data_IF_480732902583
#
_entry.id   IF_480732902583
#
_cell.length_a   1.000
_cell.length_b   1.000
_cell.length_c   1.000
_cell.angle_alpha   90.00
_cell.angle_beta   90.00
_cell.angle_gamma   90.00
#
_symmetry.space_group_name_H-M   'P 1'
#
loop_
_entity.id
_entity.type
_entity.pdbx_description
1 polymer ?
#
# COMPACT_ATOMS: atom_id res chain seq x y z
N UNK A 1 0.54 13.79 20.16
CA UNK A 1 1.27 13.21 19.05
C UNK A 1 0.78 12.10 19.00
N UNK A 2 0.03 11.81 17.87
CA UNK A 2 -0.45 10.03 17.62
C UNK A 2 0.51 9.28 18.21
N UNK A 3 0.21 7.51 17.86
CA UNK A 3 1.21 6.61 17.61
C UNK A 3 1.44 6.46 16.13
N UNK A 4 2.55 6.14 15.47
CA UNK A 4 2.66 5.42 14.17
C UNK A 4 1.64 4.89 13.63
N UNK A 5 0.72 4.39 14.06
CA UNK A 5 -0.31 3.74 13.29
C UNK A 5 -1.59 4.50 13.02
N UNK A 6 -1.62 5.50 14.23
CA UNK A 6 -2.80 6.54 14.10
C UNK A 6 -2.04 7.72 12.58
N UNK A 7 -0.88 8.15 13.22
CA UNK A 7 -0.44 8.98 12.30
C UNK A 7 -0.56 8.04 10.36
N UNK A 8 -0.27 7.26 10.37
CA UNK A 8 -0.42 6.12 8.93
C UNK A 8 -1.81 5.96 8.50
N UNK A 9 -3.11 5.50 9.57
CA UNK A 9 -4.30 5.85 9.42
C UNK A 9 -4.76 6.96 9.25
N UNK A 10 -4.05 8.26 9.98
CA UNK A 10 -4.90 9.27 9.08
C UNK A 10 -4.41 9.78 7.49
N UNK A 11 -3.16 9.75 6.95
CA UNK A 11 -2.91 9.53 5.69
C UNK A 11 -3.58 9.02 5.03
N UNK A 12 -4.11 7.48 5.19
CA UNK A 12 -4.98 7.28 4.46
C UNK A 12 -6.00 7.54 4.34
N UNK A 13 -6.19 8.23 5.18
CA UNK A 13 -8.44 8.56 5.04
C UNK A 13 -8.29 10.29 4.35
N UNK A 14 -6.86 10.73 4.18
CA UNK A 14 -6.62 12.11 3.71
C UNK A 14 -6.34 11.56 1.82
N UNK A 15 -5.71 10.59 1.38
CA UNK A 15 -4.93 10.54 0.45
C UNK A 15 -4.62 9.11 0.20
N UNK A 16 -5.18 8.19 0.07
CA UNK A 16 -4.36 6.70 -0.02
C UNK A 16 -3.93 6.20 -1.53
N UNK A 17 -2.98 6.18 -0.84
CA UNK A 17 -1.80 5.82 -2.04
C UNK A 17 -1.02 4.42 -2.66
N UNK A 18 -0.35 4.07 -3.87
CA UNK A 18 0.33 3.10 -3.62
C UNK A 18 1.11 2.56 -2.65
N UNK A 19 1.76 3.25 -2.34
CA UNK A 19 3.03 3.99 -1.66
C UNK A 19 2.66 3.29 0.10
N UNK A 20 1.36 3.32 0.41
CA UNK A 20 0.26 2.77 1.92
C UNK A 20 0.61 0.69 1.93
N UNK A 21 0.63 0.21 0.28
CA UNK A 21 1.20 -0.76 0.15
C UNK A 21 2.86 -1.41 0.66
N UNK A 22 3.20 -0.34 0.06
CA UNK A 22 4.93 -0.82 0.69
C UNK A 22 4.91 -0.08 2.35
N UNK A 23 3.97 0.96 2.97
CA UNK A 23 4.90 1.37 4.18
C UNK A 23 3.35 -0.14 5.36
N UNK A 24 2.84 -0.86 4.96
CA UNK A 24 2.19 -1.48 5.31
C UNK A 24 3.64 -3.02 5.19
N UNK A 25 3.58 -3.40 4.74
CA UNK A 25 4.54 -4.46 4.37
C UNK A 25 5.96 -3.90 4.70
N UNK A 26 6.21 -2.71 5.11
CA UNK A 26 7.54 -2.42 6.22
C UNK A 26 7.01 -2.78 7.45
N UNK A 27 5.81 -2.27 7.81
CA UNK A 27 5.50 -2.44 9.17
C UNK A 27 5.18 -4.23 9.51
N UNK A 28 4.60 -4.92 8.60
CA UNK A 28 4.71 -6.42 8.61
C UNK A 28 6.35 -6.98 8.90
N UNK A 29 7.31 -6.37 8.24
CA UNK A 29 8.26 -7.05 8.34
C UNK A 29 8.91 -6.24 9.85
N UNK A 30 8.85 -5.38 9.95
CA UNK A 30 8.92 -4.76 11.39
C UNK A 30 8.47 -5.42 12.71
N UNK A 31 7.19 -5.83 12.59
CA UNK A 31 6.56 -7.20 13.44
C UNK A 31 7.22 -8.16 13.50
N UNK A 32 7.34 -9.21 12.10
CA UNK A 32 7.77 -10.25 12.16
C UNK A 32 9.57 -10.44 12.50
N UNK A 33 10.69 -9.17 12.46
CA UNK A 33 11.74 -9.13 12.99
C UNK A 33 11.56 -9.19 14.61
N UNK A 34 10.32 -8.70 15.27
CA UNK A 34 10.13 -8.76 16.41
C UNK A 34 10.59 -7.59 16.90
N UNK A 35 10.76 -5.95 15.96
CA UNK A 35 10.41 -4.53 16.04
C UNK A 35 11.82 -4.30 16.02
N UNK A 36 12.77 -5.13 15.00
CA UNK A 36 13.80 -4.27 13.82
C UNK A 36 13.43 -3.46 13.15
N UNK A 37 14.12 -2.41 13.84
CA UNK A 37 13.52 -1.23 12.79
C UNK A 37 14.56 -1.10 11.30
N UNK A 38 15.69 -1.65 11.56
CA UNK A 38 16.45 -1.95 9.97
C UNK A 38 15.78 -2.88 9.01
N UNK A 39 14.64 -3.90 9.79
CA UNK A 39 13.95 -4.18 8.54
C UNK A 39 12.88 -3.17 8.38
N UNK A 40 12.04 -2.25 8.80
CA UNK A 40 11.07 -1.48 8.53
C UNK A 40 11.97 -0.41 7.40
N UNK A 41 12.66 -0.40 7.59
CA UNK A 41 13.52 0.86 6.75
C UNK A 41 14.08 0.21 5.59
N UNK A 42 14.61 -0.92 5.63
CA UNK A 42 15.46 -2.00 4.38
C UNK A 42 13.89 -2.01 3.94
N UNK A 43 13.00 -2.44 4.05
CA UNK A 43 11.51 -2.27 2.67
C UNK A 43 10.93 -1.10 2.13
N UNK A 44 11.50 0.49 3.04
CA UNK A 44 10.94 1.48 2.81
C UNK A 44 12.00 1.77 1.41
N UNK A 45 13.26 1.68 1.86
CA UNK A 45 14.31 1.91 0.77
C UNK A 45 14.27 0.95 0.29
N UNK A 46 14.32 -0.02 -0.65
CA UNK A 46 14.01 -1.31 -1.95
C UNK A 46 13.27 -0.62 -2.93
N UNK A 47 12.03 -0.15 -2.36
CA UNK A 47 10.48 0.35 -2.91
C UNK A 47 11.00 1.79 -3.09
N UNK A 48 11.74 2.17 -2.70
CA UNK A 48 12.46 3.65 -3.59
C UNK A 48 11.74 4.74 -2.12
N UNK A 49 11.06 4.53 -0.98
CA UNK A 49 10.66 5.37 0.26
C UNK A 49 11.71 5.51 1.07
N UNK A 50 11.76 6.63 1.59
CA UNK A 50 12.75 6.81 3.03
C UNK A 50 11.89 7.97 4.17
N UNK A 51 11.91 7.93 5.11
CA UNK A 51 11.31 8.27 6.37
C UNK A 51 11.46 10.07 6.06
N UNK A 52 12.37 10.43 5.35
CA UNK A 52 12.23 11.86 4.35
C UNK A 52 10.75 12.59 3.40
N UNK A 53 10.35 10.98 2.71
CA UNK A 53 9.29 11.38 1.84
C UNK A 53 7.94 11.11 2.45
N UNK A 54 8.39 10.35 3.63
CA UNK A 54 6.97 9.91 4.86
C UNK A 54 6.36 10.95 5.33
N UNK A 55 7.63 12.33 5.98
CA UNK A 55 7.73 13.07 6.67
C UNK A 55 6.78 14.17 5.81
N UNK A 56 6.67 14.27 4.18
CA UNK A 56 6.75 15.19 3.61
C UNK A 56 4.89 14.64 2.87
N UNK A 57 4.42 13.94 3.26
CA UNK A 57 3.34 13.88 2.93
C UNK A 57 2.21 15.01 3.82
N UNK A 58 1.11 15.37 2.96
CA UNK A 58 0.34 16.00 3.58
C UNK A 58 -0.04 16.06 5.02
N UNK A 59 -0.65 14.73 5.20
CA UNK A 59 -0.41 14.10 6.73
C UNK A 59 0.81 13.32 6.86
N UNK A 60 1.75 14.07 7.43
CA UNK A 60 2.77 13.60 7.83
C UNK A 60 3.00 12.12 8.40
N UNK A 61 4.07 11.57 8.42
CA UNK A 61 4.04 10.20 9.11
C UNK A 61 5.57 10.36 9.77
N UNK A 62 5.62 10.79 10.97
CA UNK A 62 7.08 10.98 11.64
C UNK A 62 7.30 10.46 12.92
N UNK A 63 6.53 9.71 13.51
CA UNK A 63 6.80 9.12 14.51
C UNK A 63 6.94 7.70 14.05
N UNK A 64 7.95 7.22 14.94
CA UNK A 64 8.33 5.74 14.44
C UNK A 64 7.88 4.36 15.21
N UNK A 65 7.59 3.13 13.81
CA UNK A 65 6.72 2.25 14.34
C UNK A 65 7.10 1.69 15.92
N UNK A 66 5.67 1.02 16.59
CA UNK A 66 5.75 1.10 18.31
C UNK A 66 5.91 -0.68 17.76
N UNK A 67 6.70 -1.72 18.81
CA UNK A 67 6.48 -3.23 18.56
C UNK A 67 6.04 -2.84 20.38
N UNK A 68 4.48 -4.20 19.60
CA UNK A 68 3.73 -4.41 20.81
C UNK A 68 3.92 -6.62 20.65
N UNK A 69 4.68 -6.55 21.48
CA UNK A 69 4.95 -7.98 21.51
C UNK A 69 4.11 -8.87 22.19
N UNK A 70 3.22 -8.36 22.85
CA UNK A 70 2.24 -9.17 23.26
C UNK A 70 0.81 -9.31 22.53
N UNK A 71 0.73 -8.52 21.37
CA UNK A 71 0.17 -8.78 20.14
C UNK A 71 0.45 -8.90 18.86
N UNK A 72 1.76 -9.45 18.86
CA UNK A 72 2.58 -9.08 17.66
C UNK A 72 1.53 -10.30 16.99
N UNK A 73 1.27 -11.54 16.97
CA UNK A 73 0.89 -12.07 16.16
C UNK A 73 -0.33 -11.81 15.89
N UNK A 74 -1.48 -11.36 16.42
CA UNK A 74 -2.76 -10.89 16.14
C UNK A 74 -2.57 -9.57 15.47
N UNK A 75 -1.58 -8.63 15.51
CA UNK A 75 -1.02 -7.45 14.46
C UNK A 75 -0.52 -8.08 13.20
N UNK A 76 0.24 -9.15 13.12
CA UNK A 76 0.80 -9.59 12.19
C UNK A 76 -0.70 -10.48 11.02
N UNK A 77 -1.28 -10.81 11.73
CA UNK A 77 -2.35 -11.63 11.31
C UNK A 77 -3.41 -10.10 10.29
N UNK A 78 -3.74 -9.60 11.13
CA UNK A 78 -4.83 -8.05 11.43
C UNK A 78 -4.01 -7.15 9.48
N UNK A 79 -2.57 -6.74 9.88
CA UNK A 79 -2.38 -6.26 9.26
C UNK A 79 -1.85 -7.41 7.76
N UNK A 80 -2.29 -8.60 7.46
CA UNK A 80 -2.01 -9.06 6.13
C UNK A 80 -3.30 -9.01 5.92
N UNK A 81 -4.59 -9.29 6.30
CA UNK A 81 -5.73 -9.04 5.75
C UNK A 81 -5.74 -7.30 5.71
N UNK A 82 -5.49 -6.64 5.77
CA UNK A 82 -5.12 -5.73 5.50
C UNK A 82 -4.75 -4.87 4.24
N UNK A 83 -3.58 -5.45 4.25
CA UNK A 83 -2.33 -5.46 2.85
C UNK A 83 -3.48 -5.90 1.91
N UNK A 84 -3.82 -7.27 1.65
CA UNK A 84 -4.50 -7.58 1.16
C UNK A 84 -6.15 -6.77 0.52
N UNK A 85 -5.96 -5.97 1.25
CA UNK A 85 -7.73 -4.84 1.00
C UNK A 85 -6.84 -3.64 0.17
N UNK A 86 -5.64 -3.37 0.82
CA UNK A 86 -4.83 -2.37 -0.13
C UNK A 86 -4.71 -2.37 -1.32
N UNK A 87 -3.89 -3.95 -1.65
CA UNK A 87 -4.04 -4.45 -2.88
C UNK A 87 -5.00 -4.27 -3.49
N UNK A 88 -6.06 -4.44 -3.58
CA UNK A 88 -7.24 -4.78 -4.00
C UNK A 88 -7.64 -3.75 -4.57
N UNK A 89 -8.16 -2.57 -3.64
CA UNK A 89 -8.10 -1.51 -3.77
C UNK A 89 -7.43 -0.70 -5.17
N UNK A 90 -6.62 -0.87 -4.92
CA UNK A 90 -5.15 -0.47 -5.69
C UNK A 90 -4.74 -1.30 -7.47
N UNK A 91 -5.31 -2.11 -7.35
CA UNK A 91 -5.01 -3.25 -8.35
C UNK A 91 -6.01 -2.83 -9.42
N UNK A 92 -7.17 -2.17 -8.82
CA UNK A 92 -8.46 -2.69 -9.96
C UNK A 92 -7.70 -1.05 -10.63
N UNK A 93 -7.35 0.08 -10.01
CA UNK A 93 -6.94 1.26 -10.77
C UNK A 93 -6.13 1.04 -11.58
N UNK A 94 -4.68 -0.09 -11.38
CA UNK A 94 -3.76 -0.42 -11.82
C UNK A 94 -4.48 -1.05 -13.12
N UNK A 95 -4.95 -1.87 -13.26
CA UNK A 95 -6.14 -2.71 -14.38
C UNK A 95 -6.20 -1.54 -15.31
N UNK A 96 -7.03 -0.71 -14.91
CA UNK A 96 -7.67 0.15 -16.16
C UNK A 96 -6.98 1.12 -16.73
N UNK A 97 -5.71 1.79 -15.79
CA UNK A 97 -4.39 2.29 -16.43
C UNK A 97 -3.39 1.71 -17.37
N UNK A 98 -3.51 -0.18 -16.88
CA UNK A 98 -2.49 -0.63 -17.86
C UNK A 98 -3.74 -1.20 -18.64
N UNK A 99 -5.09 -1.19 -19.06
CA UNK A 99 -5.94 -0.96 -20.76
C UNK A 99 -5.94 0.00 -21.29
N UNK A 100 -5.89 1.63 -20.78
CA UNK A 100 -5.59 2.57 -21.37
C UNK A 100 -4.66 2.66 -22.46
N UNK A 101 -3.21 2.38 -21.55
CA UNK A 101 -2.03 2.38 -22.14
C UNK A 101 -1.64 1.81 -22.72
N UNK A 102 -1.93 0.06 -23.35
CA UNK A 102 -1.89 -0.66 -24.28
C UNK A 102 -3.37 -0.35 -25.64
N UNK A 103 -4.16 0.67 -25.06
CA UNK A 103 -5.61 0.50 -26.03
C UNK A 103 -4.95 1.18 -27.57
N UNK A 104 -4.14 1.45 -27.65
CA UNK A 104 -3.25 2.18 -29.01
C UNK A 104 -2.41 1.42 -29.21
N UNK A 105 -1.76 0.30 -28.82
CA UNK A 105 -1.12 -0.90 -29.32
C UNK A 105 -2.12 -2.09 -29.79
N UNK A 106 -3.46 -2.17 -29.75
CA UNK A 106 -4.18 -3.40 -29.68
C UNK A 106 -4.86 -3.40 -30.94
N UNK A 107 -5.71 -4.15 -31.71
CA UNK A 107 -6.66 -4.51 -32.59
C UNK A 107 -8.11 -3.68 -32.33
N UNK A 108 -8.67 -3.38 -33.11
CA UNK A 108 -9.92 -3.19 -32.68
C UNK A 108 -10.90 -4.07 -31.98
N UNK A 109 -10.59 -5.81 -32.49
CA UNK A 109 -11.56 -6.28 -31.32
C UNK A 109 -11.03 -6.79 -30.50
N UNK A 110 -9.54 -6.51 -29.96
CA UNK A 110 -8.88 -7.03 -28.39
C UNK A 110 -9.67 -5.46 -27.98
N UNK A 111 -9.44 -4.39 -28.20
CA UNK A 111 -9.95 -3.42 -27.61
C UNK A 111 -11.80 -3.19 -27.23
N UNK A 112 -12.52 -4.13 -28.24
CA UNK A 112 -13.64 -4.40 -27.94
C UNK A 112 -13.97 -5.67 -26.66
N UNK A 113 -13.06 -6.54 -26.91
CA UNK A 113 -12.92 -6.86 -25.67
C UNK A 113 -12.80 -7.29 -24.59
N UNK A 114 -11.65 -6.02 -24.41
CA UNK A 114 -11.01 -5.54 -23.41
C UNK A 114 -12.33 -4.32 -22.27
N UNK A 115 -12.93 -3.66 -22.73
CA UNK A 115 -14.26 -2.46 -22.99
C UNK A 115 -14.99 -3.70 -22.48
N UNK A 116 -15.16 -4.82 -23.03
CA UNK A 116 -16.23 -6.07 -22.35
C UNK A 116 -16.33 -6.51 -21.09
N UNK A 117 -14.90 -7.11 -20.77
CA UNK A 117 -14.46 -7.44 -19.65
C UNK A 117 -14.31 -6.18 -18.32
N UNK A 118 -13.63 -4.74 -18.93
CA UNK A 118 -13.98 -3.70 -18.04
C UNK A 118 -15.33 -3.45 -17.69
N UNK A 119 -16.77 -3.38 -18.49
CA UNK A 119 -17.64 -3.06 -18.30
C UNK A 119 -17.98 -4.42 -17.23
N UNK A 120 -18.02 -5.24 -17.78
CA UNK A 120 -18.43 -6.61 -16.35
C UNK A 120 -17.84 -6.22 -14.58
N UNK A 121 -16.56 -5.84 -15.10
CA UNK A 121 -16.37 -5.61 -13.73
C UNK A 121 -17.12 -4.68 -12.77
N UNK A 122 -17.82 -3.66 -13.66
CA UNK A 122 -18.38 -2.77 -12.85
C UNK A 122 -17.87 -1.49 -13.00
N UNK A 123 -16.66 -0.94 -14.00
CA UNK A 123 -16.72 0.40 -14.61
C UNK A 123 -17.93 1.24 -15.45
#
# INVERSE_FOLDING_TARGET
KGNWVEEWHQKLHNNSTPDDIIICQAYLAFLASNGNMDEYLRVLRENGLSPETLSKYERAITTPPQFYGDKKDGLIHDFNNYLRILKNVHAGADLEKSAECVRGYMDGHINVLLDSILRERGA
#
